data_IF_366145426475
#
_entry.id   IF_366145426475
#
_cell.length_a   1.000
_cell.length_b   1.000
_cell.length_c   1.000
_cell.angle_alpha   90.00
_cell.angle_beta   90.00
_cell.angle_gamma   90.00
#
_symmetry.space_group_name_H-M   'P 1'
#
loop_
_entity.id
_entity.type
_entity.pdbx_description
1 polymer ?
#
# COMPACT_ATOMS: atom_id res chain seq x y z
N UNK A 1 37.43 0.08 45.60
CA UNK A 1 37.59 -0.01 44.19
C UNK A 1 35.90 0.52 43.52
N UNK A 2 36.16 1.52 42.54
CA UNK A 2 34.47 1.86 42.37
C UNK A 2 34.06 0.71 40.94
N UNK A 3 32.55 0.89 41.59
CA UNK A 3 31.56 0.00 40.04
C UNK A 3 31.91 0.89 39.01
N UNK A 4 32.32 1.06 38.03
CA UNK A 4 32.17 1.45 36.47
C UNK A 4 30.61 0.74 35.88
N UNK A 5 29.75 1.71 35.97
CA UNK A 5 28.86 1.76 35.36
C UNK A 5 28.80 2.50 34.30
N UNK A 6 28.58 2.36 33.15
CA UNK A 6 28.59 2.78 31.58
C UNK A 6 27.24 2.41 31.60
N UNK A 7 26.30 3.28 31.30
CA UNK A 7 25.45 2.65 30.55
C UNK A 7 25.08 2.04 29.18
N UNK A 8 24.00 0.97 29.19
CA UNK A 8 23.98 0.59 28.09
C UNK A 8 23.27 1.56 26.83
N UNK A 9 24.59 0.95 25.66
CA UNK A 9 23.82 1.35 24.03
C UNK A 9 22.73 0.60 23.59
N UNK A 10 21.52 1.07 22.99
CA UNK A 10 20.99 0.38 23.12
C UNK A 10 20.42 0.90 21.52
N UNK A 11 20.97 0.69 20.78
CA UNK A 11 20.69 1.33 19.48
C UNK A 11 21.91 0.44 18.35
N UNK A 12 21.92 -1.14 18.09
CA UNK A 12 22.46 -2.09 17.20
C UNK A 12 21.14 -2.99 16.98
N UNK A 13 20.90 -2.79 15.41
CA UNK A 13 20.38 -3.32 14.44
C UNK A 13 19.61 -2.64 13.60
N UNK A 14 20.21 -2.14 12.88
CA UNK A 14 19.58 -2.26 11.28
C UNK A 14 20.89 -2.87 10.73
N UNK A 15 20.58 -4.60 10.31
CA UNK A 15 21.76 -5.47 9.37
C UNK A 15 21.09 -5.03 7.77
N UNK A 16 21.66 -3.74 7.37
CA UNK A 16 21.63 -4.26 6.21
C UNK A 16 21.95 -5.42 5.08
N UNK A 17 20.61 -5.98 5.07
CA UNK A 17 20.39 -6.38 3.72
C UNK A 17 20.90 -6.10 2.57
N UNK A 18 22.29 -6.00 2.02
CA UNK A 18 22.31 -5.70 0.36
C UNK A 18 21.54 -5.27 -0.59
N UNK A 19 20.47 -5.86 -0.49
CA UNK A 19 19.26 -5.99 -1.37
C UNK A 19 17.85 -5.67 -0.78
N UNK A 20 18.05 -4.75 0.50
CA UNK A 20 16.72 -4.65 1.78
C UNK A 20 16.47 -3.63 1.02
N UNK A 21 14.62 -3.39 0.61
CA UNK A 21 14.43 -2.12 0.86
C UNK A 21 13.91 -1.86 2.80
N UNK A 22 14.45 -0.94 2.79
CA UNK A 22 14.48 -0.67 4.80
C UNK A 22 12.54 -0.18 4.79
N UNK A 23 11.74 -1.00 5.30
CA UNK A 23 10.58 -1.14 5.73
C UNK A 23 10.53 -0.21 7.03
N UNK A 24 9.96 0.96 6.63
CA UNK A 24 9.60 1.96 8.08
C UNK A 24 9.19 0.93 9.28
N UNK A 25 9.88 0.36 10.22
CA UNK A 25 9.44 -0.40 11.23
C UNK A 25 8.00 0.42 11.82
N UNK A 26 7.66 1.70 11.94
CA UNK A 26 6.87 2.36 12.76
C UNK A 26 5.55 1.91 11.90
N UNK A 27 5.66 1.51 10.59
CA UNK A 27 4.24 2.06 9.64
C UNK A 27 4.17 0.54 9.46
N UNK A 28 5.03 -0.66 10.00
CA UNK A 28 4.49 -2.15 10.24
C UNK A 28 3.15 -2.74 11.08
N UNK A 29 3.38 -1.80 12.03
CA UNK A 29 2.13 -2.40 13.05
C UNK A 29 0.67 -1.58 12.71
N UNK A 30 0.53 -0.23 12.02
CA UNK A 30 -0.29 0.26 11.20
C UNK A 30 -0.79 -0.69 9.92
N UNK A 31 0.12 -1.37 9.43
CA UNK A 31 -0.23 -2.31 8.17
C UNK A 31 -0.51 -4.06 8.90
N UNK A 32 -0.44 -4.44 9.94
CA UNK A 32 -0.74 -5.31 10.51
C UNK A 32 -2.44 -5.36 10.61
N UNK A 33 -2.56 -3.69 11.86
CA UNK A 33 -3.72 -3.43 11.99
C UNK A 33 -4.35 -3.82 10.75
N UNK A 34 -4.54 -3.13 9.57
CA UNK A 34 -5.31 -2.76 8.78
C UNK A 34 -5.44 -4.30 7.65
N UNK A 35 -4.45 -5.07 7.35
CA UNK A 35 -4.20 -6.42 7.36
C UNK A 35 -5.82 -7.40 8.13
N UNK A 36 -5.87 -6.86 9.29
CA UNK A 36 -6.66 -7.61 9.98
C UNK A 36 -8.24 -7.05 9.84
N UNK A 37 -8.48 -6.22 9.09
CA UNK A 37 -9.66 -5.79 8.29
C UNK A 37 -9.87 -6.29 7.15
N UNK A 38 -8.80 -7.18 6.59
CA UNK A 38 -9.17 -7.88 5.03
C UNK A 38 -10.72 -8.47 5.60
N UNK A 39 -11.60 -8.83 4.32
CA UNK A 39 -12.67 -9.39 4.28
C UNK A 39 -12.70 -10.82 4.22
N UNK A 40 -13.35 -11.85 5.66
CA UNK A 40 -13.19 -12.88 5.00
C UNK A 40 -12.59 -14.00 3.77
N UNK A 41 -13.07 -13.67 2.65
CA UNK A 41 -12.60 -14.18 1.55
C UNK A 41 -12.13 -12.93 0.79
N UNK A 42 -10.65 -12.99 -0.06
CA UNK A 42 -10.14 -11.79 -1.17
C UNK A 42 -10.42 -12.68 -2.98
N UNK A 43 -10.60 -12.34 -3.14
CA UNK A 43 -10.22 -12.38 -4.57
C UNK A 43 -9.28 -11.66 -5.07
N UNK A 44 -8.25 -12.58 -6.01
CA UNK A 44 -6.80 -12.06 -6.67
C UNK A 44 -6.70 -12.81 -7.52
N UNK A 45 -6.67 -12.30 -9.27
CA UNK A 45 -6.84 -12.45 -10.44
C UNK A 45 -8.07 -13.44 -10.57
N UNK A 46 -9.18 -13.45 -10.20
CA UNK A 46 -10.49 -14.45 -9.84
C UNK A 46 -10.42 -15.71 -9.08
N UNK A 47 -9.54 -15.90 -8.34
CA UNK A 47 -9.36 -17.02 -7.77
C UNK A 47 -9.37 -16.29 -6.33
N UNK A 48 -10.51 -16.96 -5.74
CA UNK A 48 -10.89 -17.13 -4.25
C UNK A 48 -9.93 -17.78 -3.28
N UNK A 49 -9.62 -17.07 -1.94
CA UNK A 49 -8.48 -17.59 -0.61
C UNK A 49 -8.96 -16.83 0.09
N UNK A 50 -9.40 -17.76 1.41
CA UNK A 50 -10.19 -17.45 2.43
C UNK A 50 -8.39 -16.79 3.05
N UNK A 51 -9.08 -16.03 3.82
CA UNK A 51 -8.06 -15.03 4.50
C UNK A 51 -7.57 -15.38 5.61
N UNK A 52 -8.53 -16.39 6.40
CA UNK A 52 -7.43 -17.07 7.64
C UNK A 52 -6.51 -18.00 7.13
N UNK A 53 -6.76 -18.75 6.35
CA UNK A 53 -5.65 -19.53 5.58
C UNK A 53 -4.38 -18.62 4.84
N UNK A 54 -4.12 -17.43 5.17
CA UNK A 54 -2.96 -16.47 4.62
C UNK A 54 -2.35 -16.38 5.94
N UNK A 55 -0.96 -16.24 5.29
CA UNK A 55 0.22 -15.83 6.17
C UNK A 55 -0.68 -14.17 7.11
N UNK A 56 0.16 -13.93 8.14
CA UNK A 56 0.41 -12.35 8.28
C UNK A 56 1.25 -11.50 7.36
N UNK A 57 1.84 -12.19 6.71
CA UNK A 57 2.84 -11.05 6.01
C UNK A 57 2.35 -11.42 4.32
N UNK A 58 1.85 -11.99 3.94
CA UNK A 58 0.49 -12.21 2.88
C UNK A 58 -1.02 -11.28 2.90
N UNK A 59 -1.15 -11.51 4.64
CA UNK A 59 -2.17 -10.29 4.30
C UNK A 59 -1.97 -8.77 4.26
N UNK A 60 -0.73 -8.69 4.82
CA UNK A 60 -0.07 -7.27 4.32
C UNK A 60 -0.15 -6.44 2.77
N UNK A 61 0.60 -7.61 2.33
CA UNK A 61 0.81 -7.77 0.61
C UNK A 61 -0.69 -7.85 0.09
N UNK A 62 -1.41 -8.38 0.24
CA UNK A 62 -2.82 -8.43 -0.28
C UNK A 62 -3.87 -7.05 -0.12
N UNK A 63 -3.26 -6.30 1.37
CA UNK A 63 -3.81 -5.38 1.44
C UNK A 63 -3.46 -4.48 0.43
N UNK A 64 -2.03 -4.07 0.40
CA UNK A 64 -1.38 -3.52 -0.13
C UNK A 64 -1.77 -3.56 -2.27
N UNK A 65 -2.21 -4.65 -2.76
CA UNK A 65 -2.28 -4.96 -4.11
C UNK A 65 -3.34 -4.47 -3.99
N UNK A 66 -4.53 -4.24 -3.05
CA UNK A 66 -6.00 -4.25 -3.25
C UNK A 66 -5.95 -2.90 -3.04
N UNK A 67 -4.99 -2.23 -2.41
CA UNK A 67 -4.74 -0.34 -2.45
C UNK A 67 -4.29 -0.33 -3.69
N UNK A 68 -3.30 -0.78 -4.11
CA UNK A 68 -2.72 -0.37 -5.53
C UNK A 68 -3.99 -0.56 -6.96
N UNK A 69 -4.66 -1.49 -6.54
CA UNK A 69 -5.58 -2.03 -7.41
C UNK A 69 -6.68 0.11 -7.70
N UNK A 70 -7.22 -0.29 -6.65
CA UNK A 70 -7.95 0.67 -6.47
C UNK A 70 -7.68 2.32 -6.82
N UNK A 71 -6.23 2.56 -6.23
CA UNK A 71 -5.93 3.69 -6.97
C UNK A 71 -5.53 4.03 -8.52
N UNK A 72 -5.28 2.73 -8.88
CA UNK A 72 -5.06 2.67 -10.26
C UNK A 72 -6.45 2.18 -11.08
N UNK A 73 -7.92 2.26 -10.45
CA UNK A 73 -9.10 2.36 -11.18
C UNK A 73 -9.39 3.75 -11.04
N UNK A 74 -9.21 4.36 -9.84
CA UNK A 74 -9.31 5.92 -9.56
C UNK A 74 -8.64 7.18 -10.77
N UNK A 75 -7.62 6.92 -11.13
CA UNK A 75 -6.84 7.24 -11.82
C UNK A 75 -7.56 7.20 -13.11
N UNK A 76 -7.99 6.03 -13.57
CA UNK A 76 -8.69 5.27 -14.76
C UNK A 76 -10.01 6.34 -15.14
N UNK A 77 -10.13 6.59 -14.12
CA UNK A 77 -11.57 7.28 -13.96
C UNK A 77 -11.79 8.45 -13.95
N UNK A 78 -10.48 9.21 -13.38
CA UNK A 78 -10.16 10.63 -13.29
C UNK A 78 -9.42 10.64 -14.72
N UNK A 79 -8.80 10.01 -15.57
CA UNK A 79 -7.83 10.47 -17.19
C UNK A 79 -9.19 10.63 -17.92
N UNK A 80 -10.39 9.23 -17.86
CA UNK A 80 -11.78 9.47 -18.03
C UNK A 80 -12.63 10.97 -18.33
N UNK A 81 -12.87 11.07 -17.17
CA UNK A 81 -13.59 12.57 -16.90
C UNK A 81 -12.72 13.40 -17.56
N UNK A 82 -11.38 13.52 -17.69
CA UNK A 82 -10.16 14.62 -18.08
C UNK A 82 -10.62 14.55 -19.63
N UNK A 83 -10.95 13.61 -20.70
CA UNK A 83 -10.66 13.45 -21.92
C UNK A 83 -12.24 13.81 -22.30
N UNK A 84 -13.26 13.70 -21.71
CA UNK A 84 -14.80 13.94 -21.45
C UNK A 84 -14.69 15.65 -21.24
N UNK A 85 -14.17 16.20 -20.63
CA UNK A 85 -14.13 17.70 -20.18
C UNK A 85 -13.37 18.58 -21.46
N UNK A 86 -12.39 17.69 -21.91
CA UNK A 86 -11.70 17.77 -23.35
C UNK A 86 -12.60 18.11 -24.60
N UNK A 87 -13.10 16.84 -24.50
CA UNK A 87 -14.19 16.64 -26.04
C UNK A 87 -15.30 17.65 -25.90
N UNK A 88 -15.82 17.79 -24.47
CA UNK A 88 -16.90 18.89 -24.61
C UNK A 88 -16.37 20.21 -25.27
N UNK A 89 -15.09 20.81 -24.64
CA UNK A 89 -15.11 21.90 -24.71
C UNK A 89 -14.56 21.85 -26.29
N UNK A 90 -13.95 21.14 -27.01
CA UNK A 90 -13.58 20.75 -28.45
C UNK A 90 -14.90 21.36 -28.69
N UNK A 91 -16.31 20.77 -28.39
CA UNK A 91 -17.26 20.51 -29.15
C UNK A 91 -17.84 22.45 -28.81
N UNK A 92 -17.73 22.41 -27.22
CA UNK A 92 -18.43 24.15 -27.52
C UNK A 92 -17.43 25.39 -28.45
N UNK A 93 -16.29 24.65 -28.49
CA UNK A 93 -15.63 25.88 -29.27
C UNK A 93 -15.94 25.83 -31.08
N UNK A 94 -15.91 24.48 -31.49
CA UNK A 94 -16.72 24.06 -32.60
C UNK A 94 -18.16 25.04 -32.98
N UNK A 95 -19.02 24.75 -31.93
CA UNK A 95 -20.44 25.32 -32.27
C UNK A 95 -20.31 26.77 -32.15
N UNK A 96 -19.45 27.37 -31.82
CA UNK A 96 -19.20 29.29 -31.05
C UNK A 96 -18.36 29.51 -31.91
N UNK A 97 -18.26 28.76 -33.50
CA UNK A 97 -17.39 29.34 -34.71
C UNK A 97 -18.73 29.11 -36.00
#
# INVERSE_FOLDING_TARGET
>A
MPKDSSPKDPKKKAQNSAFGIAVNSDSSHLLAQAASSLPETVTISGTEYKTEELSNQTKQLVLIYLADQKILGQQKELLALAELGLKTLVKEIESSI
#
